data_IF_877481182495
#
_entry.id   IF_877481182495
#
_cell.length_a   1.000
_cell.length_b   1.000
_cell.length_c   1.000
_cell.angle_alpha   90.00
_cell.angle_beta   90.00
_cell.angle_gamma   90.00
#
_symmetry.space_group_name_H-M   'P 1'
#
loop_
_entity.id
_entity.type
_entity.pdbx_description
1 polymer ?
#
# COMPACT_ATOMS: atom_id res chain seq x y z
N UNK A 1 0.15 -4.97 22.15
CA UNK A 1 1.88 -5.14 22.33
C UNK A 1 2.41 -5.21 20.63
N UNK A 2 2.69 -4.12 20.15
CA UNK A 2 3.40 -4.31 18.74
C UNK A 2 4.35 -4.52 19.09
N UNK A 3 4.97 -5.52 18.37
CA UNK A 3 6.05 -6.55 18.26
C UNK A 3 7.61 -5.89 17.46
N UNK A 4 7.27 -4.59 17.42
CA UNK A 4 8.55 -4.03 16.56
C UNK A 4 9.08 -4.23 15.18
N UNK A 5 7.93 -4.70 14.79
CA UNK A 5 8.54 -5.56 13.26
C UNK A 5 7.65 -4.49 12.14
N UNK A 6 6.92 -3.64 12.31
CA UNK A 6 5.88 -2.47 12.00
C UNK A 6 6.91 -1.75 11.18
N UNK A 7 6.71 -1.45 9.71
CA UNK A 7 7.77 -0.30 9.19
C UNK A 7 6.96 1.04 9.48
N UNK A 8 6.12 0.87 10.18
CA UNK A 8 5.41 2.27 10.89
C UNK A 8 5.08 2.49 12.26
N UNK A 9 6.33 1.86 13.04
CA UNK A 9 6.47 1.84 14.53
C UNK A 9 6.93 2.47 14.94
N UNK A 10 7.03 2.85 16.62
CA UNK A 10 7.65 3.95 17.12
C UNK A 10 8.96 4.35 16.89
N UNK A 11 9.88 3.39 16.64
CA UNK A 11 11.60 3.15 15.87
C UNK A 11 11.41 4.00 14.68
N UNK A 12 10.57 3.51 14.13
CA UNK A 12 10.36 4.15 12.27
C UNK A 12 10.52 5.49 12.36
N UNK A 13 8.78 6.23 13.32
CA UNK A 13 8.87 7.39 13.51
C UNK A 13 9.90 8.13 13.91
N UNK A 14 10.65 7.90 15.19
CA UNK A 14 11.64 8.32 15.92
C UNK A 14 13.05 8.93 14.90
N UNK A 15 13.18 7.61 13.91
CA UNK A 15 14.10 7.98 13.09
C UNK A 15 13.56 9.11 11.97
N UNK A 16 11.83 9.44 11.26
CA UNK A 16 11.97 10.43 10.95
C UNK A 16 11.93 11.82 11.98
N UNK A 17 12.04 11.27 12.75
CA UNK A 17 12.16 12.97 13.76
C UNK A 17 14.36 13.33 13.78
N UNK A 18 15.21 12.41 13.69
CA UNK A 18 16.21 12.20 13.21
C UNK A 18 16.28 13.02 11.75
N UNK A 19 16.07 12.70 10.99
CA UNK A 19 15.93 12.97 9.56
C UNK A 19 15.17 14.10 9.32
N UNK A 20 14.25 14.80 10.36
CA UNK A 20 14.05 15.87 10.35
C UNK A 20 12.91 15.86 8.76
N UNK A 21 12.30 14.71 8.60
CA UNK A 21 11.19 14.33 7.38
C UNK A 21 9.98 14.12 7.99
N UNK A 22 8.58 14.37 7.38
CA UNK A 22 7.22 14.22 7.71
C UNK A 22 7.04 14.83 9.08
N UNK A 23 7.31 15.94 10.01
CA UNK A 23 7.05 16.46 10.63
C UNK A 23 5.53 16.63 11.54
N UNK A 24 4.49 16.14 10.56
CA UNK A 24 2.95 15.57 11.04
C UNK A 24 3.14 14.45 11.65
N UNK A 25 3.51 13.36 11.15
CA UNK A 25 3.92 12.12 11.85
C UNK A 25 4.99 11.63 12.67
N UNK A 26 5.72 12.60 13.65
CA UNK A 26 6.60 12.66 14.60
C UNK A 26 5.87 11.99 15.94
N UNK A 27 6.23 11.07 17.07
CA UNK A 27 5.37 10.64 18.24
C UNK A 27 5.32 11.74 19.23
N UNK A 28 4.45 11.81 19.46
CA UNK A 28 3.51 12.72 20.67
C UNK A 28 4.20 12.40 21.36
N UNK A 29 5.16 12.61 22.65
CA UNK A 29 5.00 11.93 24.16
C UNK A 29 3.68 12.57 25.06
N UNK A 30 3.06 11.32 25.70
CA UNK A 30 1.84 11.45 26.55
C UNK A 30 2.41 11.66 27.92
N UNK A 31 1.70 11.45 28.82
CA UNK A 31 1.78 11.26 30.49
C UNK A 31 2.24 10.42 30.41
N UNK A 32 3.47 9.62 31.42
CA UNK A 32 4.12 8.30 31.79
C UNK A 32 4.78 7.44 30.85
N UNK A 33 5.99 8.67 30.01
CA UNK A 33 7.09 8.50 29.27
C UNK A 33 6.60 7.10 27.85
N UNK A 34 5.21 7.50 27.84
CA UNK A 34 4.85 7.05 26.41
C UNK A 34 4.03 7.65 25.00
N UNK A 35 4.51 7.47 24.47
CA UNK A 35 4.06 8.04 22.65
C UNK A 35 3.02 7.63 21.94
N UNK A 36 2.28 8.78 21.90
CA UNK A 36 1.14 8.53 20.32
C UNK A 36 1.59 8.91 19.50
N UNK A 37 1.28 7.90 18.49
CA UNK A 37 1.65 7.87 17.14
C UNK A 37 0.68 8.38 16.38
N UNK A 38 0.52 9.76 15.67
CA UNK A 38 -0.60 10.34 14.74
C UNK A 38 -0.64 9.36 13.85
N UNK A 39 -1.77 9.62 13.26
CA UNK A 39 -2.63 8.63 12.40
C UNK A 39 -1.94 9.00 10.93
N UNK A 40 -1.31 8.52 10.10
CA UNK A 40 -0.52 8.45 8.51
C UNK A 40 -1.83 8.76 7.59
N UNK A 41 -1.60 9.31 6.22
CA UNK A 41 -2.52 9.30 5.07
C UNK A 41 -2.58 7.67 4.76
N UNK A 42 -1.87 6.77 4.75
CA UNK A 42 -2.26 5.76 4.49
C UNK A 42 -2.61 5.03 5.47
N UNK A 43 -2.64 5.07 6.85
CA UNK A 43 -4.04 4.56 7.57
C UNK A 43 -5.38 4.22 6.99
N UNK A 44 -5.78 3.49 6.86
CA UNK A 44 -7.13 3.31 6.27
C UNK A 44 -8.25 2.87 7.43
N UNK A 45 -8.82 3.50 7.29
CA UNK A 45 -10.37 3.54 8.21
C UNK A 45 -11.42 2.39 8.72
N UNK A 46 -11.32 2.08 9.68
CA UNK A 46 -12.15 0.58 9.91
C UNK A 46 -12.97 0.26 8.75
N UNK A 47 -13.72 1.34 8.02
CA UNK A 47 -14.72 1.49 6.88
C UNK A 47 -14.26 0.91 5.70
N UNK A 48 -13.37 1.55 5.04
CA UNK A 48 -12.40 1.96 4.19
C UNK A 48 -12.11 0.19 4.08
N UNK A 49 -11.17 0.00 4.97
CA UNK A 49 -10.91 -1.91 5.30
C UNK A 49 -12.04 -2.58 4.43
N UNK A 50 -13.22 -2.29 5.66
CA UNK A 50 -14.58 -3.01 5.55
C UNK A 50 -14.90 -3.14 4.11
N UNK A 51 -14.98 -1.80 3.26
CA UNK A 51 -14.99 -1.63 1.70
C UNK A 51 -14.22 -2.16 1.25
N UNK A 52 -12.99 -2.30 1.20
CA UNK A 52 -11.98 -3.11 0.83
C UNK A 52 -12.17 -4.76 0.31
N UNK A 53 -12.35 -5.10 1.63
CA UNK A 53 -12.70 -6.43 2.11
C UNK A 53 -13.49 -7.11 1.56
N UNK A 54 -14.77 -6.56 1.68
CA UNK A 54 -15.60 -6.84 0.86
C UNK A 54 -16.13 -6.84 -0.29
N UNK A 55 -15.06 -5.92 -1.38
CA UNK A 55 -15.18 -5.79 -2.67
C UNK A 55 -14.32 -7.15 -3.20
N UNK A 56 -13.24 -7.00 -2.31
CA UNK A 56 -12.00 -8.70 -2.90
C UNK A 56 -12.83 -9.99 -2.46
N UNK A 57 -13.63 -9.50 -0.92
CA UNK A 57 -14.23 -11.30 -0.93
C UNK A 57 -15.67 -11.43 -1.98
N UNK A 58 -16.05 -10.36 -2.54
CA UNK A 58 -17.04 -10.17 -3.72
C UNK A 58 -16.75 -11.17 -5.24
N UNK A 59 -15.76 -11.18 -5.38
CA UNK A 59 -14.68 -10.94 -6.37
C UNK A 59 -15.10 -12.59 -6.86
N UNK A 60 -15.57 -12.50 -8.19
CA UNK A 60 -15.80 -13.36 -8.85
C UNK A 60 -14.23 -13.78 -10.38
N UNK A 61 -13.36 -14.45 -10.18
CA UNK A 61 -12.91 -14.41 -10.84
C UNK A 61 -12.86 -16.25 -12.03
N UNK A 62 -12.73 -16.37 -12.84
CA UNK A 62 -12.44 -17.54 -14.03
C UNK A 62 -12.23 -18.33 -13.37
N UNK A 63 -12.10 -19.62 -13.99
CA UNK A 63 -11.33 -20.88 -13.39
C UNK A 63 -10.62 -21.03 -13.64
N UNK A 64 -9.01 -21.13 -13.38
CA UNK A 64 -7.72 -21.02 -13.83
C UNK A 64 -7.11 -19.76 -13.04
N UNK A 65 -7.89 -18.60 -13.26
CA UNK A 65 -7.18 -16.93 -13.14
C UNK A 65 -6.34 -17.16 -12.52
N UNK A 66 -6.91 -17.51 -10.67
CA UNK A 66 -6.51 -17.20 -9.24
C UNK A 66 -6.45 -18.45 -8.72
N UNK A 67 -6.07 -18.10 -7.77
CA UNK A 67 -6.53 -18.87 -6.24
C UNK A 67 -7.30 -17.88 -5.42
N UNK A 68 -8.43 -18.65 -4.89
CA UNK A 68 -9.44 -18.22 -4.63
C UNK A 68 -9.48 -16.38 -3.44
N UNK A 69 -8.86 -15.67 -4.37
CA UNK A 69 -8.61 -14.33 -3.75
C UNK A 69 -9.71 -13.88 -2.34
N UNK A 70 -11.12 -14.79 -2.30
CA UNK A 70 -12.38 -14.53 -1.16
C UNK A 70 -11.48 -15.22 0.16
N UNK A 71 -10.39 -16.32 -0.21
CA UNK A 71 -9.75 -17.10 0.63
C UNK A 71 -8.85 -16.14 1.63
N UNK A 72 -8.07 -15.35 1.01
CA UNK A 72 -7.17 -14.24 1.41
C UNK A 72 -7.36 -13.48 2.28
N UNK A 73 -8.94 -13.40 2.22
CA UNK A 73 -9.69 -11.76 2.89
C UNK A 73 -10.06 -12.34 4.39
N UNK A 74 -9.73 -11.65 5.68
CA UNK A 74 -9.89 -11.99 6.61
C UNK A 74 -11.35 -10.86 7.12
N UNK A 75 -12.30 -10.88 6.78
CA UNK A 75 -13.70 -10.30 7.31
C UNK A 75 -13.38 -9.66 8.84
N UNK A 76 -13.18 -11.07 9.77
CA UNK A 76 -13.21 -10.35 11.12
C UNK A 76 -11.61 -9.68 11.63
N UNK A 77 -10.71 -9.41 10.90
CA UNK A 77 -8.89 -9.10 11.01
C UNK A 77 -9.58 -7.48 10.41
N UNK A 78 -10.26 -7.39 9.18
CA UNK A 78 -10.07 -6.51 7.93
C UNK A 78 -8.28 -6.48 7.47
N UNK A 79 -8.14 -7.72 6.91
CA UNK A 79 -6.56 -7.90 6.40
C UNK A 79 -6.92 -8.95 5.67
N UNK A 80 -5.96 -8.85 4.88
CA UNK A 80 -4.93 -9.77 3.87
C UNK A 80 -4.03 -10.47 3.89
N UNK A 81 -4.27 -12.17 4.25
CA UNK A 81 -3.33 -12.40 4.33
C UNK A 81 -2.80 -13.70 3.96
N UNK A 82 -1.83 -14.94 3.67
CA UNK A 82 -1.18 -15.83 2.53
C UNK A 82 -1.76 -15.54 1.90
N UNK A 83 -0.49 -14.24 1.14
CA UNK A 83 -0.53 -14.06 -0.41
C UNK A 83 0.47 -14.90 -0.84
N UNK A 84 0.69 -15.59 -1.52
CA UNK A 84 1.76 -16.54 -2.56
C UNK A 84 2.12 -15.12 -3.44
N UNK A 85 3.05 -15.06 -4.63
CA UNK A 85 3.76 -14.29 -5.13
C UNK A 85 2.70 -13.86 -6.30
N UNK A 86 2.22 -15.19 -7.11
CA UNK A 86 1.00 -14.81 -8.10
C UNK A 86 -0.01 -14.20 -7.39
N UNK A 87 -0.48 -14.41 -6.32
CA UNK A 87 -1.96 -13.62 -5.87
C UNK A 87 -1.54 -12.37 -5.51
N UNK A 88 -0.50 -12.00 -4.79
CA UNK A 88 -0.04 -10.59 -4.96
C UNK A 88 0.23 -9.75 -6.20
N UNK A 89 0.97 -10.73 -7.80
CA UNK A 89 1.08 -10.19 -8.69
C UNK A 89 -0.49 -9.61 -9.27
N UNK A 90 -1.37 -10.83 -9.17
CA UNK A 90 -3.01 -10.29 -9.64
C UNK A 90 -3.44 -9.46 -8.67
N UNK A 91 -3.33 -9.40 -7.43
CA UNK A 91 -3.70 -8.06 -6.60
C UNK A 91 -3.35 -6.79 -7.23
N UNK A 92 -1.57 -6.56 -7.08
CA UNK A 92 -1.32 -5.46 -7.52
C UNK A 92 -1.62 -4.78 -9.09
N UNK A 93 -1.95 -5.57 -10.11
CA UNK A 93 -2.35 -5.05 -11.27
C UNK A 93 -3.64 -5.71 -11.66
N UNK A 94 -4.67 -6.06 -11.19
CA UNK A 94 -5.72 -6.30 -11.32
C UNK A 94 -6.57 -5.62 -10.53
N UNK A 95 -6.58 -6.00 -9.18
CA UNK A 95 -7.64 -5.83 -7.93
C UNK A 95 -7.30 -4.68 -7.35
N UNK A 96 -6.34 -4.40 -6.60
CA UNK A 96 -5.70 -3.11 -6.03
C UNK A 96 -6.25 -1.70 -6.73
N UNK A 97 -5.78 -1.73 -8.19
CA UNK A 97 -6.55 -0.71 -8.69
C UNK A 97 -7.97 -0.19 -8.66
N UNK A 98 -8.83 -1.07 -8.55
CA UNK A 98 -10.15 -1.38 -7.91
C UNK A 98 -10.46 -0.86 -6.90
N UNK A 99 -9.86 -2.00 -5.97
CA UNK A 99 -10.30 -1.79 -4.45
C UNK A 99 -9.59 -0.45 -4.02
N UNK A 100 -9.06 0.11 -4.06
CA UNK A 100 -8.55 1.92 -3.73
C UNK A 100 -9.38 2.73 -4.21
N UNK A 101 -10.08 2.59 -5.40
CA UNK A 101 -11.04 3.69 -5.43
C UNK A 101 -11.91 4.50 -4.30
N UNK A 102 -12.17 3.44 -3.13
CA UNK A 102 -12.96 3.56 -1.78
C UNK A 102 -11.59 4.04 -0.86
N UNK A 103 -11.10 4.41 -1.48
CA UNK A 103 -9.51 5.28 -0.47
C UNK A 103 -9.76 7.08 -0.76
N UNK A 104 -9.87 7.63 0.74
CA UNK A 104 -10.51 9.00 0.55
C UNK A 104 -9.20 9.78 -0.14
N UNK A 105 -8.01 10.11 0.54
CA UNK A 105 -7.03 10.76 0.28
C UNK A 105 -6.54 10.46 -0.98
N UNK A 106 -6.97 11.58 -2.26
CA UNK A 106 -6.80 11.35 -3.83
C UNK A 106 -5.62 10.96 -4.33
N UNK A 107 -4.23 12.00 -3.30
CA UNK A 107 -3.21 11.66 -3.16
C UNK A 107 -2.34 10.32 -3.41
N UNK A 108 -2.52 9.43 -2.49
CA UNK A 108 -2.49 8.37 -2.14
C UNK A 108 -2.60 7.44 -2.82
N UNK A 109 -4.51 7.83 -3.27
CA UNK A 109 -5.07 6.97 -4.23
C UNK A 109 -4.14 6.63 -5.91
N UNK A 110 -3.63 7.89 -5.85
CA UNK A 110 -3.04 8.62 -7.55
C UNK A 110 -1.93 7.17 -7.22
N UNK A 111 -1.25 7.76 -6.21
CA UNK A 111 0.01 7.16 -6.22
C UNK A 111 0.20 5.45 -6.62
N UNK A 112 -0.60 4.98 -5.54
CA UNK A 112 -0.74 3.93 -5.76
C UNK A 112 -1.11 3.17 -6.98
N UNK A 113 -1.90 3.80 -7.63
CA UNK A 113 -2.57 3.16 -8.85
C UNK A 113 -1.93 3.31 -9.76
N UNK A 114 -0.41 4.57 -10.00
CA UNK A 114 0.44 4.77 -10.73
C UNK A 114 1.61 3.57 -10.12
N UNK A 115 1.44 3.36 -9.29
CA UNK A 115 2.74 1.95 -9.03
C UNK A 115 1.69 0.66 -9.82
N UNK A 116 0.48 0.07 -9.77
CA UNK A 116 -0.12 -0.99 -10.44
C UNK A 116 0.41 -0.89 -11.69
N UNK A 117 -0.02 0.85 -12.09
CA UNK A 117 0.07 0.53 -13.63
C UNK A 117 1.75 -0.16 -13.66
N UNK A 118 2.78 1.10 -13.32
CA UNK A 118 3.67 0.18 -13.58
C UNK A 118 3.76 -0.88 -13.39
N UNK A 119 3.69 -2.03 -12.52
CA UNK A 119 3.77 -3.34 -12.29
C UNK A 119 3.32 -4.08 -13.46
N UNK A 120 2.00 -3.80 -13.88
CA UNK A 120 1.04 -4.07 -14.85
C UNK A 120 1.90 -4.16 -16.24
N UNK A 121 2.99 -3.51 -16.35
CA UNK A 121 3.68 -2.82 -17.70
C UNK A 121 4.87 -3.59 -17.50
N UNK A 122 5.60 -3.82 -16.59
CA UNK A 122 6.99 -4.17 -16.90
C UNK A 122 6.59 -6.05 -16.59
N UNK A 123 5.63 -6.13 -16.41
CA UNK A 123 4.80 -7.80 -16.72
C UNK A 123 4.31 -8.32 -17.94
N UNK A 124 4.65 -7.54 -18.72
CA UNK A 124 4.21 -7.69 -20.09
C UNK A 124 5.41 -8.60 -20.41
N UNK A 125 4.97 -9.56 -21.77
CA UNK A 125 5.65 -10.49 -22.48
C UNK A 125 7.42 -9.57 -22.89
N UNK A 126 6.73 -8.52 -23.71
CA UNK A 126 7.61 -7.76 -24.28
C UNK A 126 7.43 -6.43 -24.41
N UNK A 127 8.13 -5.43 -24.55
CA UNK A 127 7.87 -3.98 -24.07
C UNK A 127 9.11 -3.25 -24.86
N UNK A 128 8.63 -1.94 -25.83
CA UNK A 128 9.16 -1.73 -26.83
C UNK A 128 10.81 -0.56 -26.42
N UNK A 129 11.41 -0.09 -27.15
CA UNK A 129 12.57 0.80 -26.10
C UNK A 129 11.73 2.11 -26.17
N UNK A 130 11.07 2.55 -26.50
CA UNK A 130 10.32 3.99 -26.55
C UNK A 130 9.52 3.31 -25.13
N UNK A 131 8.80 2.88 -24.96
CA UNK A 131 8.11 2.60 -24.09
C UNK A 131 8.91 2.54 -23.03
N UNK A 132 9.49 1.65 -22.59
CA UNK A 132 10.71 1.68 -21.73
C UNK A 132 11.34 2.77 -21.19
N UNK A 133 11.51 3.98 -22.31
CA UNK A 133 12.47 5.11 -21.33
C UNK A 133 10.86 5.81 -20.84
N UNK A 134 9.94 6.32 -21.67
CA UNK A 134 9.19 6.32 -21.52
C UNK A 134 8.32 5.97 -19.57
N UNK A 135 8.33 4.37 -19.36
CA UNK A 135 8.05 3.56 -18.06
C UNK A 135 9.21 3.85 -17.38
N UNK A 136 10.49 4.59 -17.52
CA UNK A 136 11.65 4.87 -16.56
C UNK A 136 10.94 5.84 -15.89
N UNK A 137 10.95 7.08 -16.98
CA UNK A 137 10.54 8.52 -16.23
C UNK A 137 9.26 8.22 -15.26
N UNK A 138 8.30 7.50 -15.34
CA UNK A 138 6.96 7.46 -15.06
C UNK A 138 7.36 6.62 -13.88
N UNK A 139 7.96 5.67 -13.43
CA UNK A 139 8.45 5.27 -11.76
C UNK A 139 9.04 6.10 -11.07
N UNK A 140 10.14 7.11 -11.96
CA UNK A 140 10.89 7.96 -10.96
C UNK A 140 9.90 8.68 -10.06
N UNK A 141 8.80 9.60 -11.17
CA UNK A 141 7.76 10.67 -10.47
C UNK A 141 6.87 9.39 -9.61
N UNK A 142 6.48 8.71 -9.89
CA UNK A 142 5.86 7.67 -9.43
C UNK A 142 6.28 7.29 -7.83
N UNK A 143 7.61 6.68 -7.77
CA UNK A 143 8.64 6.85 -6.64
C UNK A 143 8.50 7.75 -5.60
N UNK A 144 8.91 9.40 -6.30
CA UNK A 144 8.91 10.38 -5.41
C UNK A 144 7.15 10.55 -5.18
N UNK A 145 6.50 10.44 -5.39
CA UNK A 145 5.04 10.42 -4.98
C UNK A 145 4.82 9.64 -3.48
N UNK A 146 5.36 8.56 -4.08
CA UNK A 146 5.66 7.40 -2.73
C UNK A 146 6.21 7.96 -1.27
N UNK A 147 7.07 8.19 -1.92
CA UNK A 147 7.96 9.08 -0.68
C UNK A 147 7.54 10.06 0.64
N UNK A 148 6.83 10.62 -0.91
CA UNK A 148 5.99 11.76 0.10
C UNK A 148 4.93 11.66 0.94
N UNK A 149 4.08 9.78 0.44
CA UNK A 149 3.18 9.40 1.62
C UNK A 149 3.99 8.83 2.45
N UNK A 150 4.92 7.84 2.27
CA UNK A 150 5.22 6.64 2.81
C UNK A 150 6.43 6.59 3.66
N UNK A 151 6.61 6.38 4.68
CA UNK A 151 7.77 6.51 5.78
C UNK A 151 9.08 6.08 5.13
N UNK A 152 10.69 6.83 5.14
CA UNK A 152 11.93 5.89 4.72
C UNK A 152 11.77 4.30 5.24
N UNK A 153 11.10 3.81 5.70
CA UNK A 153 11.53 2.61 6.35
C UNK A 153 10.49 1.57 5.51
N UNK A 154 9.91 2.32 4.26
CA UNK A 154 8.93 1.54 3.16
C UNK A 154 9.74 1.28 2.06
N UNK A 155 10.76 2.38 1.76
CA UNK A 155 11.96 1.91 1.13
C UNK A 155 13.73 1.06 1.55
#
# INVERSE_FOLDING_TARGET
MDTGKSKDGLKARKDMVQLNVMSQLHPVPTANRKYTLPAACFNLTPDEKRVICTFLRGIKVPTGFSASVKKLVSMKNLSITHCKAHDCHVMLTVFLPIAIRAIKPEFLKMAITRMCYFFSKISQKTIGKEELSDLHEFVVETQNQLEMCLPPAFF
#
